data_IF_462803287984
#
_entry.id   IF_462803287984
#
_cell.length_a   1.000
_cell.length_b   1.000
_cell.length_c   1.000
_cell.angle_alpha   90.00
_cell.angle_beta   90.00
_cell.angle_gamma   90.00
#
_symmetry.space_group_name_H-M   'P 1'
#
loop_
_entity.id
_entity.type
_entity.pdbx_description
1 polymer ?
#
# COMPACT_ATOMS: atom_id res chain seq x y z
N UNK A 1 -31.44 -21.16 -24.42
CA UNK A 1 -29.94 -21.96 -24.62
C UNK A 1 -29.60 -21.93 -25.84
N UNK A 2 -28.52 -22.48 -25.65
CA UNK A 2 -27.20 -22.34 -26.98
C UNK A 2 -27.08 -23.77 -26.81
N UNK A 3 -27.62 -24.34 -28.51
CA UNK A 3 -27.45 -25.43 -28.97
C UNK A 3 -26.24 -25.56 -29.52
N UNK A 4 -25.42 -26.79 -28.78
CA UNK A 4 -23.84 -27.06 -29.37
C UNK A 4 -23.85 -28.16 -30.47
N UNK A 5 -22.91 -28.16 -31.21
CA UNK A 5 -22.47 -29.42 -32.39
C UNK A 5 -22.88 -30.80 -31.38
N UNK A 6 -23.20 -31.61 -31.80
CA UNK A 6 -23.12 -33.00 -31.46
C UNK A 6 -20.86 -33.45 -31.37
N UNK A 7 -20.59 -34.07 -30.07
CA UNK A 7 -19.23 -34.32 -30.70
C UNK A 7 -19.76 -36.11 -31.01
N UNK A 8 -18.29 -36.74 -31.79
CA UNK A 8 -18.31 -38.05 -31.85
C UNK A 8 -17.19 -38.34 -32.04
N UNK A 9 -17.04 -39.75 -32.13
CA UNK A 9 -15.90 -40.77 -32.64
C UNK A 9 -15.24 -39.94 -34.01
N UNK A 10 -13.76 -39.94 -33.61
CA UNK A 10 -12.67 -39.10 -34.98
C UNK A 10 -13.00 -37.25 -34.69
N UNK A 11 -13.88 -37.47 -33.88
CA UNK A 11 -13.86 -35.68 -33.63
C UNK A 11 -12.60 -35.26 -32.63
N UNK A 12 -11.79 -34.29 -33.29
CA UNK A 12 -10.86 -33.51 -32.39
C UNK A 12 -10.94 -32.97 -31.28
N UNK A 13 -9.74 -33.32 -30.54
CA UNK A 13 -9.71 -32.40 -28.79
C UNK A 13 -8.79 -31.58 -29.01
N UNK A 14 -8.65 -30.58 -28.44
CA UNK A 14 -7.39 -29.41 -27.90
C UNK A 14 -7.34 -29.13 -26.31
N UNK A 15 -6.18 -28.68 -26.04
CA UNK A 15 -5.72 -27.49 -25.11
C UNK A 15 -6.09 -26.55 -25.15
N UNK A 16 -6.64 -25.92 -23.84
CA UNK A 16 -6.12 -24.33 -24.36
C UNK A 16 -5.15 -23.87 -24.43
N UNK A 17 -4.56 -22.99 -24.52
CA UNK A 17 -2.90 -22.38 -24.02
C UNK A 17 -3.17 -21.54 -22.47
N UNK A 18 -4.21 -22.14 -21.74
CA UNK A 18 -3.61 -21.29 -20.78
C UNK A 18 -2.17 -21.10 -19.71
N UNK A 19 -2.03 -22.54 -19.73
CA UNK A 19 -0.14 -22.52 -19.33
C UNK A 19 0.76 -21.81 -20.05
N UNK A 20 0.91 -21.60 -21.24
CA UNK A 20 1.37 -20.93 -22.30
C UNK A 20 0.87 -19.18 -21.90
N UNK A 21 -0.27 -18.89 -21.65
CA UNK A 21 -0.68 -17.73 -21.30
C UNK A 21 -0.18 -17.69 -19.87
N UNK A 22 -0.17 -18.39 -18.98
CA UNK A 22 -0.13 -17.88 -17.15
C UNK A 22 2.04 -17.47 -17.75
N UNK A 23 2.69 -18.41 -18.23
CA UNK A 23 4.52 -17.99 -18.54
C UNK A 23 4.65 -16.75 -19.51
N UNK A 24 3.75 -16.68 -20.39
CA UNK A 24 3.93 -15.00 -20.95
C UNK A 24 3.48 -14.12 -20.00
N UNK A 25 2.20 -14.39 -19.63
CA UNK A 25 1.57 -13.33 -18.20
C UNK A 25 2.73 -13.17 -17.78
N UNK A 26 3.44 -13.68 -17.10
CA UNK A 26 4.79 -13.62 -15.72
C UNK A 26 5.63 -13.10 -16.51
N UNK A 27 6.29 -13.81 -17.77
CA UNK A 27 7.31 -12.68 -17.79
C UNK A 27 7.20 -11.56 -18.49
N UNK A 28 6.09 -10.69 -18.54
CA UNK A 28 5.30 -9.75 -18.99
C UNK A 28 5.30 -8.47 -17.46
N UNK A 29 4.99 -9.65 -16.29
CA UNK A 29 4.60 -9.14 -15.08
C UNK A 29 6.17 -8.78 -14.65
N UNK A 30 7.30 -9.69 -15.00
CA UNK A 30 8.40 -9.44 -14.61
C UNK A 30 9.05 -8.04 -15.33
N UNK A 31 8.52 -8.13 -16.37
CA UNK A 31 9.20 -7.02 -17.11
C UNK A 31 8.67 -5.32 -16.77
N UNK A 32 7.34 -5.70 -15.96
CA UNK A 32 6.65 -4.60 -15.22
C UNK A 32 7.35 -3.96 -14.36
N UNK A 33 7.89 -5.47 -13.31
CA UNK A 33 8.20 -5.04 -12.13
C UNK A 33 10.17 -4.96 -12.34
N UNK A 34 10.52 -4.93 -13.31
CA UNK A 34 11.96 -4.92 -13.54
C UNK A 34 12.00 -2.93 -13.90
N UNK A 35 10.83 -2.96 -14.75
CA UNK A 35 10.70 -1.25 -14.98
C UNK A 35 10.71 -0.54 -13.87
N UNK A 36 9.64 -1.23 -12.44
CA UNK A 36 8.95 -0.65 -11.47
C UNK A 36 10.25 -0.40 -10.17
N UNK A 37 11.15 -1.37 -10.18
CA UNK A 37 12.50 -1.57 -9.14
C UNK A 37 13.70 -0.67 -9.83
N UNK A 38 13.66 -0.84 -11.40
CA UNK A 38 14.62 0.71 -12.07
C UNK A 38 14.24 1.61 -11.67
N UNK A 39 13.30 2.07 -12.29
CA UNK A 39 12.72 3.66 -11.55
C UNK A 39 13.35 4.31 -10.05
N UNK A 40 13.16 3.07 -9.34
CA UNK A 40 13.51 3.20 -7.91
C UNK A 40 14.75 3.11 -7.52
N UNK A 41 15.69 2.40 -8.21
CA UNK A 41 17.21 2.73 -8.12
C UNK A 41 17.64 4.31 -8.48
N UNK A 42 17.35 4.94 -10.10
CA UNK A 42 17.14 5.80 -10.31
C UNK A 42 16.86 7.34 -9.40
N UNK A 43 16.03 6.74 -8.80
CA UNK A 43 15.45 7.90 -7.79
C UNK A 43 15.88 8.03 -5.79
N UNK A 44 17.13 6.99 -5.95
CA UNK A 44 17.52 7.34 -4.51
C UNK A 44 17.51 5.95 -3.93
N UNK A 45 17.24 5.35 -4.28
CA UNK A 45 17.31 3.47 -3.50
C UNK A 45 15.73 3.73 -2.63
N UNK A 46 15.53 4.76 -2.23
CA UNK A 46 14.85 4.54 -0.41
C UNK A 46 13.25 3.66 -0.78
N UNK A 47 12.44 3.80 -2.18
CA UNK A 47 11.59 3.15 -2.03
C UNK A 47 11.97 1.44 -2.98
N UNK A 48 13.00 0.75 -3.01
CA UNK A 48 13.26 -0.37 -3.72
C UNK A 48 12.43 -1.07 -3.04
N UNK A 49 12.11 -1.59 -1.72
CA UNK A 49 11.57 -2.98 -1.51
C UNK A 49 9.89 -2.67 -1.53
N UNK A 50 9.61 -1.18 -1.58
CA UNK A 50 8.39 -0.98 -2.21
C UNK A 50 7.96 -1.12 -3.63
N UNK A 51 9.10 -1.25 -4.33
CA UNK A 51 8.91 -1.27 -5.54
C UNK A 51 9.09 -3.01 -6.16
N UNK A 52 9.84 -3.92 -5.24
CA UNK A 52 9.75 -5.07 -5.22
C UNK A 52 8.44 -5.56 -4.38
N UNK A 53 7.98 -5.21 -3.55
CA UNK A 53 6.67 -5.84 -3.22
C UNK A 53 5.42 -5.41 -5.05
N UNK A 54 5.31 -4.01 -5.17
CA UNK A 54 4.81 -3.74 -6.75
C UNK A 54 5.05 -4.70 -7.79
N UNK A 55 6.28 -4.96 -8.00
CA UNK A 55 7.05 -5.99 -9.08
C UNK A 55 6.37 -7.29 -8.82
N UNK A 56 6.86 -8.40 -7.43
CA UNK A 56 5.69 -9.86 -7.00
C UNK A 56 4.03 -9.64 -7.38
N UNK A 57 3.88 -7.91 -7.35
CA UNK A 57 2.36 -7.98 -7.49
C UNK A 57 1.93 -7.70 -9.17
N UNK A 58 2.61 -7.28 -10.02
CA UNK A 58 3.14 -7.26 -11.32
C UNK A 58 3.31 -8.65 -12.13
N UNK A 59 4.16 -9.59 -11.39
CA UNK A 59 3.69 -10.65 -11.71
C UNK A 59 2.85 -11.82 -11.54
N UNK A 60 2.46 -11.61 -10.33
CA UNK A 60 1.25 -12.59 -9.92
C UNK A 60 0.01 -11.90 -10.99
N UNK A 61 -0.26 -10.41 -10.97
CA UNK A 61 -1.27 -10.56 -11.93
C UNK A 61 -1.58 -10.74 -13.49
N UNK A 62 0.08 -10.52 -13.75
CA UNK A 62 0.49 -10.74 -15.36
C UNK A 62 0.24 -12.55 -15.51
N UNK A 63 0.75 -13.21 -14.51
CA UNK A 63 0.69 -14.67 -14.33
C UNK A 63 -1.17 -15.05 -15.11
N UNK A 64 -1.49 -14.60 -13.64
CA UNK A 64 -3.05 -14.76 -13.38
C UNK A 64 -3.81 -14.43 -14.47
N UNK A 65 -3.45 -13.35 -15.10
CA UNK A 65 -4.63 -12.86 -16.20
C UNK A 65 -4.08 -13.20 -17.38
N UNK A 66 -2.33 -13.38 -17.70
CA UNK A 66 -1.92 -14.22 -19.15
C UNK A 66 -2.98 -15.74 -18.53
N UNK A 67 -2.89 -16.63 -17.99
CA UNK A 67 -3.84 -17.58 -18.00
C UNK A 67 -5.22 -17.40 -18.69
N UNK A 68 -5.61 -16.66 -18.06
CA UNK A 68 -7.14 -15.98 -18.78
C UNK A 68 -7.39 -16.11 -19.84
N UNK A 69 -6.42 -15.23 -20.26
CA UNK A 69 -6.33 -14.93 -21.49
C UNK A 69 -5.90 -16.51 -22.64
N UNK A 70 -4.84 -17.37 -22.42
CA UNK A 70 -5.03 -18.28 -22.62
C UNK A 70 -6.10 -19.20 -22.83
N UNK A 71 -6.97 -19.35 -21.57
CA UNK A 71 -8.06 -20.13 -21.62
C UNK A 71 -8.61 -20.07 -22.82
N UNK A 72 -8.94 -18.43 -23.41
CA UNK A 72 -9.77 -17.79 -24.49
C UNK A 72 -9.34 -18.81 -25.61
N UNK A 73 -8.04 -19.24 -25.88
CA UNK A 73 -7.77 -19.97 -27.10
C UNK A 73 -7.11 -21.38 -26.94
N UNK A 74 -7.73 -22.03 -28.28
CA UNK A 74 -7.28 -23.45 -28.43
C UNK A 74 -6.11 -23.31 -28.90
N UNK A 75 -5.15 -24.26 -28.68
CA UNK A 75 -4.20 -24.54 -29.14
C UNK A 75 -4.74 -26.04 -30.44
N UNK A 76 -3.03 -26.19 -31.14
CA UNK A 76 -3.68 -27.30 -31.81
C UNK A 76 -4.06 -28.60 -31.69
N UNK A 77 -4.81 -29.53 -32.44
CA UNK A 77 -5.26 -30.75 -32.06
C UNK A 77 -4.47 -32.05 -31.50
N UNK A 78 -4.52 -32.44 -30.47
CA UNK A 78 -4.11 -32.77 -29.29
C UNK A 78 -4.23 -34.71 -29.63
N UNK A 79 -5.45 -34.46 -30.51
CA UNK A 79 -6.31 -36.27 -30.47
C UNK A 79 -7.13 -36.17 -31.02
N UNK A 80 -7.97 -37.40 -30.70
CA UNK A 80 -9.97 -37.37 -31.32
C UNK A 80 -10.38 -38.34 -30.07
N UNK A 81 -11.48 -38.48 -30.53
CA UNK A 81 -12.52 -39.73 -29.99
C UNK A 81 -12.40 -40.85 -30.52
N UNK A 82 -11.66 -41.78 -29.50
CA UNK A 82 -11.67 -43.46 -30.46
C UNK A 82 -12.59 -44.16 -29.79
N UNK A 83 -13.52 -43.78 -28.41
CA UNK A 83 -14.74 -44.84 -28.36
C UNK A 83 -15.39 -43.71 -27.96
N UNK A 84 -17.19 -44.29 -28.25
CA UNK A 84 -18.36 -43.37 -28.04
C UNK A 84 -19.32 -44.19 -28.27
N UNK A 85 -20.99 -44.27 -28.13
CA UNK A 85 -22.01 -44.95 -28.25
C UNK A 85 -22.06 -46.10 -28.86
N UNK A 86 -23.03 -47.34 -28.58
CA UNK A 86 -22.69 -48.71 -28.96
C UNK A 86 -24.05 -48.65 -30.06
N UNK A 87 -24.83 -47.42 -30.01
CA UNK A 87 -26.41 -47.63 -30.34
C UNK A 87 -26.87 -46.83 -30.71
N UNK A 88 -26.25 -45.44 -30.31
CA UNK A 88 -26.10 -43.70 -30.89
C UNK A 88 -25.43 -43.17 -31.76
N UNK A 89 -25.71 -43.45 -33.35
CA UNK A 89 -24.98 -42.35 -33.92
C UNK A 89 -25.10 -40.90 -34.22
N UNK A 90 -24.35 -40.10 -34.57
CA UNK A 90 -24.81 -38.81 -35.34
C UNK A 90 -23.60 -39.03 -36.41
N UNK A 91 -24.41 -38.51 -37.71
CA UNK A 91 -24.05 -38.43 -38.89
C UNK A 91 -23.07 -39.57 -39.11
N UNK A 92 -23.80 -41.44 -38.84
CA UNK A 92 -23.02 -42.23 -39.19
C UNK A 92 -21.65 -42.43 -38.08
N UNK A 93 -21.54 -41.91 -36.99
CA UNK A 93 -20.28 -41.87 -36.33
C UNK A 93 -20.77 -41.79 -35.09
N UNK A 94 -20.09 -42.53 -34.09
CA UNK A 94 -20.55 -43.04 -32.57
C UNK A 94 -20.83 -41.27 -31.46
N UNK A 95 -21.70 -41.54 -31.43
CA UNK A 95 -22.11 -40.15 -30.54
C UNK A 95 -21.33 -40.22 -29.35
N UNK A 96 -20.82 -39.45 -28.84
CA UNK A 96 -19.83 -39.02 -27.29
C UNK A 96 -20.68 -39.21 -26.36
N UNK A 97 -20.51 -39.13 -25.34
CA UNK A 97 -21.41 -39.59 -23.88
C UNK A 97 -20.30 -39.65 -22.42
N UNK A 98 -20.67 -38.70 -21.45
CA UNK A 98 -19.49 -38.76 -20.39
C UNK A 98 -19.20 -39.89 -19.71
N UNK A 99 -18.25 -40.49 -18.87
CA UNK A 99 -18.00 -41.82 -18.49
C UNK A 99 -17.64 -42.76 -19.02
N UNK A 100 -18.43 -42.67 -20.31
CA UNK A 100 -17.96 -44.25 -21.32
C UNK A 100 -17.64 -43.77 -22.84
N UNK A 101 -17.49 -42.43 -23.28
CA UNK A 101 -16.56 -42.11 -24.38
C UNK A 101 -15.32 -41.55 -23.97
N UNK A 102 -13.85 -42.20 -24.72
CA UNK A 102 -12.81 -41.86 -24.21
C UNK A 102 -11.92 -41.35 -25.56
N UNK A 103 -11.25 -40.48 -25.30
CA UNK A 103 -9.96 -39.91 -26.32
C UNK A 103 -8.71 -40.64 -26.04
N UNK A 104 -7.64 -40.19 -27.19
CA UNK A 104 -6.70 -40.65 -27.19
C UNK A 104 -6.01 -39.43 -26.94
N UNK A 105 -4.94 -38.56 -26.46
CA UNK A 105 -4.65 -37.92 -26.29
C UNK A 105 -3.02 -37.42 -26.46
N UNK A 106 -2.12 -36.82 -27.05
CA UNK A 106 -0.54 -37.08 -27.65
C UNK A 106 -0.15 -36.18 -26.25
N UNK A 107 -0.78 -35.36 -25.31
CA UNK A 107 -0.35 -34.74 -24.19
C UNK A 107 -0.64 -35.71 -22.76
N UNK A 108 -1.38 -36.41 -22.68
CA UNK A 108 -1.55 -37.23 -21.77
C UNK A 108 -1.58 -38.87 -22.29
N UNK A 109 -1.38 -39.84 -20.86
CA UNK A 109 -1.76 -41.39 -21.28
C UNK A 109 -2.79 -41.90 -20.88
N UNK A 110 -2.92 -43.07 -21.67
CA UNK A 110 -4.08 -44.07 -21.24
C UNK A 110 -5.74 -43.50 -22.07
N UNK A 111 -6.99 -43.96 -22.21
CA UNK A 111 -7.92 -43.45 -22.50
C UNK A 111 -8.32 -42.33 -21.52
N UNK A 112 -8.50 -41.60 -22.41
CA UNK A 112 -8.98 -40.25 -21.41
C UNK A 112 -10.30 -39.75 -21.12
N UNK A 113 -11.74 -40.04 -20.38
CA UNK A 113 -13.05 -40.03 -20.61
C UNK A 113 -13.72 -38.80 -20.95
N UNK A 114 -14.85 -38.47 -21.23
CA UNK A 114 -15.30 -37.81 -21.69
C UNK A 114 -16.03 -36.73 -20.31
N UNK A 115 -15.97 -35.80 -19.37
CA UNK A 115 -15.89 -35.23 -18.70
C UNK A 115 -17.26 -34.71 -18.17
N UNK A 116 -17.31 -33.37 -18.85
CA UNK A 116 -18.66 -32.60 -19.29
C UNK A 116 -19.76 -33.41 -20.21
N UNK A 117 -20.97 -33.08 -20.54
CA UNK A 117 -21.94 -32.87 -21.22
C UNK A 117 -23.23 -32.40 -20.84
N UNK A 118 -23.75 -32.41 -22.05
CA UNK A 118 -25.15 -31.97 -21.97
C UNK A 118 -26.15 -32.92 -20.58
N UNK A 119 -26.93 -31.48 -19.24
CA UNK A 119 -27.40 -32.04 -18.29
C UNK A 119 -28.65 -32.54 -18.85
N UNK A 120 -29.27 -31.98 -20.27
CA UNK A 120 -30.57 -32.24 -20.53
C UNK A 120 -31.31 -33.44 -20.98
N UNK A 121 -29.44 -34.14 -22.39
CA UNK A 121 -29.76 -35.20 -23.13
C UNK A 121 -28.74 -36.20 -22.46
N UNK A 122 -29.78 -37.34 -22.22
CA UNK A 122 -28.38 -38.48 -21.89
C UNK A 122 -27.78 -39.59 -22.90
N UNK A 123 -26.77 -40.23 -23.09
CA UNK A 123 -26.85 -40.67 -23.99
C UNK A 123 -25.75 -42.30 -23.30
N UNK A 124 -26.37 -43.61 -23.21
CA UNK A 124 -25.86 -44.50 -21.99
C UNK A 124 -25.28 -44.13 -20.95
N UNK A 125 -26.76 -43.35 -20.01
CA UNK A 125 -26.47 -43.56 -18.98
C UNK A 125 -25.36 -42.41 -18.61
N UNK A 126 -25.36 -41.13 -19.36
CA UNK A 126 -24.19 -40.08 -19.54
C UNK A 126 -24.24 -38.80 -19.74
N UNK A 127 -24.06 -37.77 -19.90
CA UNK A 127 -24.36 -36.65 -20.86
C UNK A 127 -23.75 -36.53 -22.12
N UNK A 128 -24.80 -36.25 -22.43
CA UNK A 128 -24.17 -36.49 -24.32
C UNK A 128 -23.39 -35.07 -24.50
N UNK A 129 -22.28 -35.35 -25.40
CA UNK A 129 -20.61 -34.82 -25.66
C UNK A 129 -21.40 -33.92 -27.08
N UNK A 130 -21.11 -32.38 -26.52
CA UNK A 130 -20.75 -31.51 -27.78
C UNK A 130 -19.51 -30.82 -27.85
N UNK A 131 -18.97 -29.86 -28.69
CA UNK A 131 -18.12 -28.94 -28.91
C UNK A 131 -18.33 -28.42 -27.19
N UNK A 132 -16.61 -28.22 -27.06
CA UNK A 132 -16.30 -27.34 -25.72
C UNK A 132 -16.46 -28.09 -24.66
N UNK A 133 -16.83 -29.29 -24.61
CA UNK A 133 -17.01 -29.99 -23.23
C UNK A 133 -15.67 -30.87 -22.78
N UNK A 134 -15.58 -30.52 -21.94
CA UNK A 134 -13.96 -30.72 -21.30
C UNK A 134 -14.04 -32.18 -21.28
N UNK A 135 -12.77 -32.95 -21.31
CA UNK A 135 -12.22 -34.17 -21.02
C UNK A 135 -11.51 -34.59 -19.61
N UNK A 136 -10.96 -35.57 -19.38
CA UNK A 136 -10.41 -36.02 -17.85
C UNK A 136 -9.21 -34.91 -17.88
N UNK A 137 -8.64 -34.83 -19.39
CA UNK A 137 -7.14 -34.16 -19.40
C UNK A 137 -7.70 -32.58 -19.15
N UNK A 138 -8.57 -32.05 -19.21
CA UNK A 138 -8.73 -30.17 -19.33
C UNK A 138 -9.06 -30.19 -21.09
N UNK A 139 -8.74 -31.22 -21.66
CA UNK A 139 -9.13 -30.85 -23.54
C UNK A 139 -10.23 -30.64 -22.95
N UNK A 140 -10.69 -29.95 -24.75
CA UNK A 140 -11.68 -29.45 -25.44
C UNK A 140 -12.08 -30.49 -26.84
N UNK A 141 -13.55 -30.95 -26.85
CA UNK A 141 -13.99 -31.08 -28.20
C UNK A 141 -13.29 -29.52 -29.18
N UNK A 142 -13.07 -29.82 -30.38
CA UNK A 142 -12.67 -28.47 -31.27
C UNK A 142 -12.93 -28.32 -32.39
N UNK A 143 -13.20 -27.97 -33.16
CA UNK A 143 -13.88 -27.92 -34.51
C UNK A 143 -13.99 -29.12 -35.34
N UNK A 144 -13.88 -30.56 -35.35
CA UNK A 144 -14.36 -31.02 -36.33
C UNK A 144 -15.67 -32.27 -35.60
N UNK A 145 -16.73 -31.33 -35.11
CA UNK A 145 -18.28 -31.74 -34.98
C UNK A 145 -19.01 -31.73 -35.63
N UNK A 146 -19.93 -32.33 -35.26
CA UNK A 146 -21.08 -32.48 -36.41
C UNK A 146 -21.63 -31.58 -36.74
N UNK A 147 -21.80 -30.97 -38.25
CA UNK A 147 -22.24 -29.77 -39.14
C UNK A 147 -23.76 -29.67 -39.13
N UNK A 148 -24.58 -30.36 -38.12
CA UNK A 148 -26.08 -30.55 -38.68
C UNK A 148 -27.01 -30.91 -37.53
N UNK A 149 -26.77 -31.54 -36.34
CA UNK A 149 -27.09 -32.38 -35.23
C UNK A 149 -26.40 -31.34 -34.28
N UNK A 150 -27.36 -30.56 -33.29
CA UNK A 150 -27.18 -29.89 -32.45
C UNK A 150 -27.75 -30.14 -31.02
N UNK A 151 -27.19 -30.64 -29.87
CA UNK A 151 -27.56 -30.84 -28.64
C UNK A 151 -27.34 -29.72 -27.72
N UNK A 152 -28.81 -29.44 -27.34
CA UNK A 152 -29.13 -28.52 -26.43
C UNK A 152 -28.86 -28.33 -25.15
N UNK A 153 -29.74 -27.76 -23.61
CA UNK A 153 -28.95 -27.69 -22.49
C UNK A 153 -27.93 -27.34 -21.65
N UNK A 154 -27.70 -27.29 -20.44
CA UNK A 154 -26.91 -27.04 -19.91
C UNK A 154 -25.36 -27.97 -20.06
N UNK A 155 -23.94 -27.46 -19.66
CA UNK A 155 -23.09 -28.29 -19.73
C UNK A 155 -23.01 -28.68 -17.72
N UNK A 156 -22.48 -29.82 -17.88
CA UNK A 156 -23.16 -30.28 -16.48
C UNK A 156 -21.59 -31.67 -16.47
N UNK A 157 -21.01 -31.35 -15.29
CA UNK A 157 -19.56 -32.22 -14.84
C UNK A 157 -20.04 -33.81 -14.29
N UNK A 158 -19.81 -34.84 -14.91
CA UNK A 158 -20.42 -36.15 -14.98
C UNK A 158 -19.39 -36.41 -13.59
N UNK A 159 -20.19 -36.85 -12.34
CA UNK A 159 -19.69 -37.20 -11.14
C UNK A 159 -18.18 -38.66 -11.17
N UNK A 160 -18.23 -39.13 -12.09
CA UNK A 160 -17.84 -40.63 -12.51
C UNK A 160 -16.03 -39.62 -13.12
N UNK A 161 -16.14 -38.91 -13.00
CA UNK A 161 -14.77 -38.30 -13.66
C UNK A 161 -14.49 -37.04 -13.31
N UNK A 162 -13.20 -37.05 -13.03
CA UNK A 162 -12.27 -35.84 -12.61
C UNK A 162 -11.50 -35.11 -13.30
N UNK A 163 -11.61 -34.12 -13.50
CA UNK A 163 -10.85 -32.73 -14.52
C UNK A 163 -9.69 -32.68 -14.12
N UNK A 164 -8.32 -33.04 -14.65
CA UNK A 164 -7.00 -32.47 -13.81
C UNK A 164 -7.06 -31.45 -14.82
N UNK A 165 -6.70 -30.15 -13.93
CA UNK A 165 -6.72 -28.63 -14.67
C UNK A 165 -5.31 -28.65 -14.92
N UNK A 166 -5.70 -27.82 -16.22
CA UNK A 166 -4.63 -27.85 -17.50
C UNK A 166 -3.54 -26.98 -17.05
N UNK A 167 -3.65 -25.91 -15.84
CA UNK A 167 -2.71 -25.35 -15.02
C UNK A 167 -3.19 -25.93 -13.62
N UNK A 168 -1.95 -26.39 -12.75
CA UNK A 168 -2.54 -27.00 -11.71
C UNK A 168 -2.31 -25.88 -10.34
N UNK A 169 -3.25 -26.26 -9.49
CA UNK A 169 -4.02 -24.88 -8.85
C UNK A 169 -3.06 -24.71 -7.76
N UNK A 170 -1.49 -25.51 -7.62
CA UNK A 170 -0.50 -24.91 -7.11
C UNK A 170 0.31 -23.87 -7.54
N UNK A 171 0.30 -23.61 -8.92
CA UNK A 171 0.52 -22.90 -9.46
C UNK A 171 -0.05 -21.03 -9.33
N UNK A 172 -1.13 -21.67 -9.87
CA UNK A 172 -2.26 -20.36 -9.37
C UNK A 172 -2.04 -19.55 -8.02
N UNK A 173 -2.29 -20.68 -6.72
CA UNK A 173 -1.90 -20.14 -5.63
C UNK A 173 -0.47 -19.74 -5.43
N UNK A 174 0.78 -20.26 -5.64
CA UNK A 174 1.85 -19.93 -5.67
C UNK A 174 1.87 -18.39 -6.17
N UNK A 175 1.43 -17.94 -7.39
CA UNK A 175 1.46 -16.69 -7.76
C UNK A 175 0.34 -15.71 -6.85
N UNK A 176 -0.81 -16.11 -6.51
CA UNK A 176 -1.47 -15.64 -5.51
C UNK A 176 -1.10 -14.94 -4.05
N UNK A 177 -0.04 -15.74 -3.66
CA UNK A 177 0.61 -15.91 -2.42
C UNK A 177 2.07 -15.01 -2.85
N UNK A 178 2.48 -14.90 -3.72
CA UNK A 178 3.64 -13.55 -4.22
C UNK A 178 3.24 -12.70 -4.16
N UNK A 179 1.93 -12.18 -4.45
CA UNK A 179 1.63 -11.27 -4.75
C UNK A 179 0.90 -10.36 -3.31
N UNK A 180 0.54 -11.32 -2.09
CA UNK A 180 0.36 -11.19 -1.08
C UNK A 180 1.90 -10.69 0.04
N UNK A 181 2.64 -11.72 -0.44
CA UNK A 181 3.99 -11.76 0.19
C UNK A 181 4.53 -10.91 -0.07
N UNK A 182 4.78 -10.33 -1.23
CA UNK A 182 5.22 -9.19 -1.81
C UNK A 182 4.47 -7.51 -1.55
N UNK A 183 3.51 -7.99 -0.69
CA UNK A 183 2.45 -6.23 -0.35
C UNK A 183 3.24 -6.44 1.25
N UNK A 184 3.36 -7.40 2.08
CA UNK A 184 3.91 -7.71 3.24
C UNK A 184 5.23 -7.54 3.31
N UNK A 185 5.82 -8.23 2.49
CA UNK A 185 7.17 -7.59 2.70
C UNK A 185 7.30 -6.12 2.74
N UNK A 186 6.94 -5.74 2.06
CA UNK A 186 6.51 -4.22 1.84
C UNK A 186 6.62 -3.52 2.68
N UNK A 187 5.69 -3.59 3.70
CA UNK A 187 5.54 -3.03 5.06
C UNK A 187 6.59 -2.56 6.17
N UNK A 188 7.38 -3.21 6.37
CA UNK A 188 8.62 -2.49 7.18
C UNK A 188 9.35 -1.44 6.84
N UNK A 189 9.56 -1.50 5.36
CA UNK A 189 10.30 -0.71 4.22
C UNK A 189 9.23 0.75 4.24
N UNK A 190 8.37 0.46 4.09
CA UNK A 190 6.77 1.33 4.30
C UNK A 190 7.07 1.89 5.26
N UNK A 191 6.63 1.51 6.62
CA UNK A 191 6.77 2.12 7.93
C UNK A 191 7.95 3.40 8.13
N UNK A 192 9.22 2.59 7.46
CA UNK A 192 10.26 3.19 7.90
C UNK A 192 10.73 4.78 6.98
N UNK A 193 9.76 4.42 5.33
CA UNK A 193 10.09 5.69 4.60
C UNK A 193 8.96 6.83 4.44
N UNK A 194 7.45 6.32 5.42
CA UNK A 194 6.41 7.23 4.93
C UNK A 194 5.84 7.49 5.95
N UNK A 195 6.18 6.72 6.99
CA UNK A 195 5.81 6.24 8.36
C UNK A 195 4.03 5.15 8.45
N UNK A 196 4.12 5.35 9.97
CA UNK A 196 3.04 4.38 9.76
C UNK A 196 1.53 4.93 10.00
N UNK A 197 1.29 6.34 9.61
CA UNK A 197 -0.08 6.74 8.86
C UNK A 197 -0.02 6.69 7.88
N UNK A 198 0.57 6.41 6.41
CA UNK A 198 0.72 6.97 5.38
C UNK A 198 0.94 5.24 4.81
N UNK A 199 1.93 4.49 5.65
CA UNK A 199 1.79 2.94 5.21
C UNK A 199 0.15 2.74 5.64
N UNK A 200 -0.33 2.78 6.55
CA UNK A 200 -1.88 2.33 6.88
C UNK A 200 -2.74 3.00 5.71
N UNK A 201 -2.47 4.48 5.52
CA UNK A 201 -3.88 4.68 4.22
C UNK A 201 -3.30 4.38 3.06
N UNK A 202 -2.20 3.53 3.05
CA UNK A 202 -1.63 2.90 1.71
C UNK A 202 -2.40 1.61 1.42
N UNK A 203 -2.28 0.93 2.54
CA UNK A 203 -2.63 -0.37 2.50
C UNK A 203 -4.38 -0.29 2.68
N UNK A 204 -5.10 0.42 3.30
CA UNK A 204 -6.42 0.59 3.12
C UNK A 204 -6.85 1.14 1.60
N UNK A 205 -6.30 2.04 1.12
CA UNK A 205 -6.88 2.79 -0.10
C UNK A 205 -6.01 1.77 -1.16
N UNK A 206 -5.25 0.73 -0.91
CA UNK A 206 -4.39 -0.27 -1.58
C UNK A 206 -5.60 -1.50 -1.89
N UNK A 207 -5.94 -1.72 -1.12
CA UNK A 207 -7.34 -2.55 -0.90
C UNK A 207 -8.15 -2.63 -1.75
N UNK A 208 -8.79 -1.15 -1.02
CA UNK A 208 -10.04 -0.76 -2.25
C UNK A 208 -9.71 0.01 -2.79
N UNK A 209 -8.86 -0.29 -3.61
CA UNK A 209 -8.17 0.15 -4.98
C UNK A 209 -8.55 -1.02 -6.10
N UNK A 210 -7.65 -1.60 -4.93
CA UNK A 210 -7.78 -3.61 -6.10
C UNK A 210 -9.18 -3.53 -6.05
N UNK A 211 -9.90 -3.63 -5.09
CA UNK A 211 -11.05 -4.42 -5.37
C UNK A 211 -12.23 -3.24 -6.11
N UNK A 212 -11.85 -1.71 -6.12
CA UNK A 212 -12.33 -1.14 -6.84
C UNK A 212 -12.31 -1.31 -8.47
N UNK A 213 -11.10 -1.53 -8.83
CA UNK A 213 -10.04 -1.57 -10.09
C UNK A 213 -10.68 -2.92 -10.66
N UNK A 214 -10.69 -3.30 -9.94
CA UNK A 214 -11.14 -5.06 -10.41
C UNK A 214 -12.38 -5.17 -10.94
N UNK A 215 -13.08 -4.57 -10.26
CA UNK A 215 -14.78 -4.46 -10.61
C UNK A 215 -15.23 -3.62 -11.82
N UNK A 216 -14.18 -2.23 -12.12
CA UNK A 216 -14.18 -1.53 -13.28
C UNK A 216 -13.90 -2.23 -14.00
N UNK A 217 -12.44 -3.31 -14.45
CA UNK A 217 -12.29 -4.08 -14.88
C UNK A 217 -13.11 -4.36 -15.41
N UNK A 218 -13.49 -5.61 -14.73
CA UNK A 218 -14.54 -6.24 -15.11
C UNK A 218 -15.62 -5.75 -16.38
N UNK A 219 -16.40 -4.66 -15.50
CA UNK A 219 -17.72 -4.09 -16.36
C UNK A 219 -16.52 -3.41 -17.52
N UNK A 220 -15.37 -3.11 -17.67
CA UNK A 220 -14.84 -2.66 -19.15
C UNK A 220 -14.60 -3.89 -19.84
N UNK A 221 -14.78 -4.82 -19.76
CA UNK A 221 -14.35 -6.27 -20.16
C UNK A 221 -16.11 -6.73 -20.77
N UNK A 222 -17.39 -6.48 -20.11
CA UNK A 222 -18.27 -6.57 -20.42
C UNK A 222 -18.65 -5.91 -21.09
N UNK A 223 -18.64 -4.40 -21.34
CA UNK A 223 -18.42 -3.17 -21.88
C UNK A 223 -18.11 -3.65 -23.71
N UNK A 224 -17.01 -4.13 -23.51
CA UNK A 224 -16.39 -4.36 -24.72
C UNK A 224 -16.63 -5.62 -24.98
N UNK A 225 -17.82 -6.68 -24.95
CA UNK A 225 -18.15 -7.61 -25.29
C UNK A 225 -17.15 -8.86 -25.18
N UNK A 226 -15.92 -8.99 -24.43
CA UNK A 226 -15.16 -9.41 -23.88
C UNK A 226 -15.43 -10.97 -23.85
N UNK A 227 -14.84 -12.06 -24.06
CA UNK A 227 -14.84 -13.20 -23.68
C UNK A 227 -14.81 -13.54 -21.52
N UNK A 228 -15.56 -13.95 -21.07
CA UNK A 228 -15.32 -14.15 -19.60
C UNK A 228 -14.30 -14.43 -19.68
N UNK A 229 -12.90 -15.47 -20.26
CA UNK A 229 -11.59 -15.43 -19.49
C UNK A 229 -10.98 -13.86 -20.27
N UNK A 230 -10.75 -13.06 -21.23
CA UNK A 230 -10.64 -11.24 -21.50
C UNK A 230 -11.30 -10.53 -20.57
N UNK A 231 -12.51 -10.71 -20.21
CA UNK A 231 -13.26 -10.36 -19.01
C UNK A 231 -12.47 -10.43 -17.67
N UNK A 232 -11.86 -11.47 -17.34
CA UNK A 232 -11.24 -11.87 -16.16
C UNK A 232 -9.34 -11.40 -16.30
N UNK A 233 -9.20 -11.30 -17.21
CA UNK A 233 -8.10 -10.90 -17.25
C UNK A 233 -7.90 -9.21 -16.99
N UNK A 234 -8.91 -8.71 -17.55
CA UNK A 234 -8.73 -7.06 -17.59
C UNK A 234 -9.50 -6.81 -16.05
N UNK A 235 -10.57 -7.40 -14.70
CA UNK A 235 -10.33 -7.69 -13.59
C UNK A 235 -9.27 -8.07 -13.13
N UNK A 236 -8.10 -9.05 -13.54
CA UNK A 236 -6.89 -9.24 -12.92
C UNK A 236 -6.00 -7.65 -12.72
N UNK A 237 -5.68 -7.04 -13.98
CA UNK A 237 -5.09 -5.78 -14.49
C UNK A 237 -5.61 -4.77 -13.63
N UNK A 238 -7.18 -4.60 -14.11
CA UNK A 238 -7.92 -3.62 -13.30
C UNK A 238 -7.27 -3.69 -12.04
N UNK A 239 -7.34 -4.64 -10.54
CA UNK A 239 -7.15 -5.26 -9.51
C UNK A 239 -5.63 -4.18 -9.21
N UNK A 240 -4.75 -4.70 -9.95
CA UNK A 240 -3.14 -4.88 -9.84
C UNK A 240 -3.27 -3.17 -9.60
N UNK A 241 -3.52 -2.15 -10.71
CA UNK A 241 -3.49 -0.84 -11.10
C UNK A 241 -4.44 -0.50 -10.48
N UNK A 242 -5.41 -0.75 -10.17
CA UNK A 242 -6.36 0.21 -9.02
C UNK A 242 -5.69 0.23 -7.39
N UNK A 243 -5.13 -1.53 -7.05
CA UNK A 243 -4.23 -1.43 -5.73
C UNK A 243 -3.09 -0.18 -6.04
N UNK A 244 -2.10 -0.47 -6.89
CA UNK A 244 -1.43 0.89 -7.13
C UNK A 244 -1.45 2.16 -7.13
N UNK A 245 -2.95 2.76 -7.78
CA UNK A 245 -3.38 3.89 -8.00
C UNK A 245 -3.82 4.37 -6.38
N UNK A 246 -4.53 3.86 -5.10
CA UNK A 246 -4.95 3.70 -4.18
C UNK A 246 -4.45 3.30 -3.61
N UNK A 247 -3.59 2.63 -3.11
CA UNK A 247 -1.85 2.60 -2.33
C UNK A 247 -1.25 4.14 -2.41
N UNK A 248 -0.80 5.09 -3.45
CA UNK A 248 -0.62 5.80 -3.77
C UNK A 248 -1.29 6.92 -3.16
N UNK A 249 -2.80 6.89 -3.23
CA UNK A 249 -3.22 7.99 -2.74
C UNK A 249 -3.21 7.90 -1.32
N UNK A 250 -3.62 6.37 -0.76
CA UNK A 250 -3.44 6.71 0.54
C UNK A 250 -2.02 7.39 1.26
N UNK A 251 -1.11 6.58 0.97
CA UNK A 251 0.30 7.49 1.29
C UNK A 251 0.52 8.63 1.88
N UNK A 252 -0.61 9.35 0.44
CA UNK A 252 -0.50 10.78 0.19
C UNK A 252 -1.60 11.28 1.33
N UNK A 253 -2.70 11.16 1.71
CA UNK A 253 -3.66 10.81 2.58
C UNK A 253 -3.16 10.91 3.66
N UNK A 254 -2.26 9.99 4.02
CA UNK A 254 -2.13 9.63 5.43
C UNK A 254 -0.66 10.86 5.61
N UNK A 255 0.15 10.81 5.08
CA UNK A 255 1.48 12.02 5.16
C UNK A 255 0.63 13.34 5.14
N UNK A 256 -0.58 13.79 4.77
CA UNK A 256 -1.65 15.20 5.14
C UNK A 256 -2.22 14.84 5.76
N UNK A 257 -2.20 13.96 6.81
CA UNK A 257 -3.12 13.51 8.04
C UNK A 257 -2.49 13.92 8.99
N UNK A 258 -0.94 13.07 8.91
CA UNK A 258 0.13 13.31 10.10
C UNK A 258 0.51 15.12 9.95
N UNK A 259 1.23 15.67 8.94
CA UNK A 259 0.82 17.11 8.62
C UNK A 259 0.37 17.93 9.38
N UNK A 260 -1.03 17.49 8.86
CA UNK A 260 -2.35 18.49 10.19
C UNK A 260 -2.35 18.53 11.23
N UNK A 261 -2.33 16.93 11.37
CA UNK A 261 -2.25 16.41 13.17
C UNK A 261 -1.05 17.53 13.86
N UNK A 262 0.56 17.47 13.65
CA UNK A 262 1.45 17.82 13.80
C UNK A 262 1.56 19.95 13.71
N UNK A 263 0.65 20.14 12.60
CA UNK A 263 0.08 21.46 13.01
C UNK A 263 -0.24 22.12 14.02
N UNK A 264 -1.96 21.51 14.01
CA UNK A 264 -2.67 21.51 15.06
C UNK A 264 -1.79 21.28 16.58
N UNK A 265 -1.06 20.13 16.61
CA UNK A 265 -0.43 20.09 18.04
C UNK A 265 0.88 21.34 18.40
N UNK A 266 1.66 21.63 17.27
CA UNK A 266 1.86 23.33 17.20
C UNK A 266 1.39 24.47 17.42
N UNK A 267 0.15 24.62 16.69
CA UNK A 267 -1.02 25.90 17.23
C UNK A 267 -1.36 25.33 18.88
N UNK A 268 -1.63 24.47 19.35
CA UNK A 268 -1.98 23.99 20.53
C UNK A 268 -0.92 24.56 21.60
N UNK A 269 0.42 24.15 21.41
CA UNK A 269 1.20 24.37 22.31
C UNK A 269 1.46 26.33 22.11
N UNK A 270 1.32 26.67 20.81
CA UNK A 270 1.55 28.28 20.89
C UNK A 270 0.04 28.91 21.35
N UNK A 271 -0.75 28.55 21.57
CA UNK A 271 -1.95 28.87 22.40
C UNK A 271 -2.03 28.79 24.01
N UNK A 272 -1.08 27.74 24.74
CA UNK A 272 -0.57 27.81 25.74
C UNK A 272 0.09 28.41 26.38
N UNK A 273 1.07 29.02 25.82
CA UNK A 273 2.00 30.14 25.91
C UNK A 273 1.85 31.25 25.63
N UNK A 274 0.71 31.65 24.37
CA UNK A 274 0.36 32.86 24.03
C UNK A 274 -1.07 33.34 25.68
N UNK A 275 -1.88 31.92 25.80
CA UNK A 275 -2.73 32.23 26.99
C UNK A 275 -1.95 32.36 28.56
N UNK A 276 -0.66 32.00 28.82
CA UNK A 276 0.25 32.01 29.92
C UNK A 276 0.81 33.64 29.66
N UNK A 277 1.55 34.26 29.16
CA UNK A 277 1.54 35.26 29.04
C UNK A 277 0.50 36.41 28.93
N UNK A 278 -0.51 36.02 28.79
CA UNK A 278 -1.95 37.52 28.49
C UNK A 278 -2.35 37.50 30.00
N UNK A 279 -2.03 36.33 30.63
CA UNK A 279 -2.44 36.69 32.18
C UNK A 279 -1.06 37.56 33.08
N UNK A 280 -0.19 37.88 32.42
CA UNK A 280 0.77 39.29 32.43
C UNK A 280 0.11 40.19 32.23
N UNK A 281 -0.52 41.01 31.70
CA UNK A 281 -1.58 41.97 31.23
C UNK A 281 -0.54 42.59 30.02
N UNK A 282 0.27 42.29 29.17
CA UNK A 282 1.33 42.02 28.59
C UNK A 282 0.77 42.67 27.30
N UNK A 283 1.53 43.88 26.69
CA UNK A 283 0.71 44.96 25.32
C UNK A 283 1.48 43.16 24.64
N UNK A 284 -0.15 43.09 23.67
CA UNK A 284 0.15 41.92 22.70
C UNK A 284 1.70 42.33 22.07
N UNK A 285 2.50 43.21 21.01
CA UNK A 285 3.71 43.38 21.00
C UNK A 285 4.63 42.65 21.85
N UNK A 286 4.56 42.74 22.78
CA UNK A 286 5.57 41.95 24.17
C UNK A 286 5.33 40.47 24.37
N UNK A 287 4.00 40.07 23.88
CA UNK A 287 3.35 39.06 23.83
C UNK A 287 4.36 37.63 22.34
N UNK A 288 4.01 38.44 20.97
CA UNK A 288 4.67 38.33 20.45
C UNK A 288 6.23 37.96 20.25
N UNK A 289 6.55 38.98 21.00
CA UNK A 289 8.06 39.04 21.23
C UNK A 289 8.72 37.69 21.79
N UNK A 290 7.90 37.47 23.03
CA UNK A 290 8.41 36.69 23.91
C UNK A 290 7.80 34.92 23.25
N UNK A 291 6.89 34.68 22.23
CA UNK A 291 6.55 33.76 21.44
C UNK A 291 7.63 33.50 20.27
N UNK A 292 8.20 34.13 19.51
CA UNK A 292 9.61 34.26 18.90
C UNK A 292 10.40 33.52 19.39
N UNK A 293 10.93 33.56 20.72
CA UNK A 293 12.06 33.22 21.56
C UNK A 293 11.46 31.53 22.21
N UNK A 294 10.38 31.07 21.58
CA UNK A 294 9.88 29.35 22.11
C UNK A 294 9.95 28.46 20.25
N UNK A 295 10.35 27.42 20.64
CA UNK A 295 10.38 26.55 19.87
C UNK A 295 8.86 25.63 19.74
N UNK A 296 8.02 25.76 19.59
CA UNK A 296 6.81 25.12 19.45
C UNK A 296 6.72 24.04 18.60
N UNK A 297 8.13 23.67 18.07
CA UNK A 297 7.83 21.99 17.56
C UNK A 297 7.94 21.02 18.96
N UNK A 298 8.97 21.47 19.87
CA UNK A 298 9.10 20.99 21.28
C UNK A 298 7.89 20.67 22.06
N UNK A 299 7.71 20.23 22.98
CA UNK A 299 6.63 20.37 24.22
C UNK A 299 6.90 22.16 24.50
N UNK A 300 5.61 22.56 24.87
CA UNK A 300 5.55 23.52 26.25
C UNK A 300 4.40 23.18 26.94
N UNK A 301 4.66 23.34 28.49
CA UNK A 301 3.77 23.23 29.51
C UNK A 301 3.75 24.18 30.27
N UNK A 302 2.47 24.46 31.03
CA UNK A 302 2.16 24.62 31.95
C UNK A 302 2.25 24.02 33.41
N UNK A 303 3.62 24.34 33.98
CA UNK A 303 3.86 23.42 35.42
C UNK A 303 4.52 24.36 36.71
N UNK A 304 4.83 23.40 37.59
CA UNK A 304 5.71 24.01 38.54
C UNK A 304 6.79 23.91 39.11
N UNK A 305 7.88 24.98 39.06
CA UNK A 305 9.21 24.19 39.12
C UNK A 305 8.98 23.69 40.72
N UNK A 306 9.91 22.35 40.98
CA UNK A 306 9.71 22.18 42.57
C UNK A 306 10.43 23.19 43.48
N UNK A 307 9.92 23.12 44.63
CA UNK A 307 10.67 23.86 45.72
C UNK A 307 12.19 23.57 46.02
N UNK A 308 13.22 24.60 46.57
CA UNK A 308 14.74 24.47 46.52
C UNK A 308 15.42 23.93 45.04
N UNK A 309 14.85 24.17 44.14
CA UNK A 309 15.66 23.91 42.72
C UNK A 309 15.98 25.44 42.66
N UNK A 310 17.79 24.54 41.92
CA UNK A 310 18.53 26.22 41.63
C UNK A 310 18.98 25.96 40.44
N UNK A 311 18.39 27.39 40.01
CA UNK A 311 18.26 27.56 38.12
C UNK A 311 18.86 28.76 38.26
N UNK A 312 19.92 28.64 36.57
CA UNK A 312 20.37 29.91 36.24
C UNK A 312 19.90 30.93 35.59
N UNK A 313 20.28 31.92 35.24
CA UNK A 313 19.87 33.40 34.81
C UNK A 313 21.03 34.02 34.38
N UNK A 314 21.06 33.99 32.78
CA UNK A 314 22.11 34.77 32.12
C UNK A 314 21.76 36.48 32.43
N UNK A 315 22.41 37.04 32.44
CA UNK A 315 22.46 38.16 33.02
C UNK A 315 23.78 39.48 32.31
N UNK A 316 23.52 40.73 31.95
CA UNK A 316 24.58 41.58 32.32
C UNK A 316 25.47 41.46 33.84
N UNK A 317 26.36 41.81 33.96
CA UNK A 317 26.86 41.98 35.39
C UNK A 317 26.32 42.77 36.40
N UNK A 318 25.63 42.84 37.36
CA UNK A 318 25.10 43.71 38.32
C UNK A 318 23.84 43.97 37.47
N UNK A 319 23.32 43.39 36.52
CA UNK A 319 21.80 43.67 36.19
C UNK A 319 20.44 43.40 36.83
N UNK A 320 19.31 43.79 36.01
CA UNK A 320 18.24 43.45 37.11
C UNK A 320 18.06 41.94 36.74
N UNK A 321 17.22 41.34 37.65
CA UNK A 321 16.70 39.91 37.50
C UNK A 321 15.62 40.20 36.60
N UNK A 322 15.69 39.23 35.59
CA UNK A 322 14.49 39.15 34.73
C UNK A 322 14.06 37.69 35.01
N UNK A 323 12.76 37.92 33.93
CA UNK A 323 11.68 36.80 34.54
C UNK A 323 11.92 34.55 33.69
N UNK A 324 13.44 34.74 33.07
CA UNK A 324 14.09 33.82 32.42
C UNK A 324 14.64 33.03 33.44
N UNK A 325 14.38 31.68 33.24
CA UNK A 325 15.10 30.94 34.51
C UNK A 325 15.53 29.76 33.06
N UNK A 326 16.74 28.92 33.88
CA UNK A 326 17.38 27.51 32.66
C UNK A 326 17.68 26.82 34.01
N UNK A 327 17.72 25.33 33.57
CA UNK A 327 19.18 24.64 34.42
C UNK A 327 20.59 25.33 34.33
N UNK A 328 21.17 25.38 35.62
CA UNK A 328 22.27 25.76 35.40
C UNK A 328 23.49 25.28 34.38
N UNK A 329 23.43 24.27 33.83
CA UNK A 329 23.59 23.43 32.70
C UNK A 329 23.71 24.19 31.32
N UNK A 330 22.46 24.86 31.10
CA UNK A 330 22.18 25.47 30.01
C UNK A 330 23.13 26.93 29.69
N UNK A 331 23.77 27.29 28.19
CA UNK A 331 24.42 28.62 27.97
C UNK A 331 23.86 29.24 26.83
N UNK A 332 24.16 30.35 26.81
CA UNK A 332 23.76 31.60 26.12
C UNK A 332 22.92 30.94 24.99
N UNK A 333 23.86 30.74 24.12
CA UNK A 333 23.31 30.16 22.85
C UNK A 333 22.23 29.54 22.65
N UNK A 334 22.12 28.36 23.49
CA UNK A 334 21.69 27.24 24.01
C UNK A 334 20.16 27.68 23.88
N UNK A 335 20.14 29.04 25.04
CA UNK A 335 18.90 29.64 25.43
C UNK A 335 18.07 30.74 24.35
N UNK A 336 18.91 30.93 23.28
CA UNK A 336 18.04 32.15 22.30
C UNK A 336 19.05 33.31 22.88
N UNK A 337 19.89 33.54 23.23
CA UNK A 337 20.80 34.31 24.01
C UNK A 337 22.05 34.77 23.65
N UNK A 338 22.77 36.04 23.22
CA UNK A 338 23.73 36.89 23.40
C UNK A 338 24.73 36.20 24.06
N UNK A 339 25.69 35.52 24.44
CA UNK A 339 26.53 35.58 25.29
C UNK A 339 27.38 37.29 25.44
N UNK A 340 27.34 37.72 24.55
CA UNK A 340 27.45 39.72 25.18
C UNK A 340 25.93 40.31 25.44
N UNK A 341 26.03 40.78 26.30
CA UNK A 341 24.49 42.23 26.36
C UNK A 341 25.67 43.83 26.51
N UNK A 342 24.27 44.54 26.65
CA UNK A 342 25.10 46.13 26.63
C UNK A 342 24.66 46.62 28.13
N UNK A 343 25.63 47.28 28.70
CA UNK A 343 25.85 47.65 30.04
C UNK A 343 25.75 49.61 29.69
N UNK A 344 25.39 50.40 29.73
CA UNK A 344 25.13 51.54 29.53
C UNK A 344 26.32 52.43 29.44
N UNK A 345 26.66 52.31 31.08
CA UNK A 345 28.15 52.99 31.71
C UNK A 345 29.29 52.68 30.53
N UNK A 346 29.51 50.99 30.25
CA UNK A 346 30.89 50.25 29.83
C UNK A 346 30.58 49.87 28.23
N UNK A 347 29.60 49.71 27.88
CA UNK A 347 29.43 49.48 26.86
C UNK A 347 28.45 48.16 26.53
N UNK A 348 29.63 47.20 25.50
CA UNK A 348 29.60 45.77 25.53
C UNK A 348 30.44 44.73 26.32
N UNK A 349 29.66 43.83 27.39
CA UNK A 349 29.78 43.15 28.37
C UNK A 349 29.24 41.61 28.12
N UNK A 350 30.46 41.09 28.54
CA UNK A 350 29.99 39.22 28.97
C UNK A 350 29.05 39.21 30.04
N UNK A 351 27.79 38.63 29.50
CA UNK A 351 26.96 37.99 30.71
C UNK A 351 27.37 37.13 31.47
N UNK A 352 26.88 37.09 33.04
CA UNK A 352 27.41 36.01 33.68
C UNK A 352 25.99 35.26 34.33
N UNK A 353 25.88 34.42 34.94
CA UNK A 353 25.33 33.15 35.28
C UNK A 353 24.83 33.45 36.76
N UNK A 354 23.95 34.05 36.75
CA UNK A 354 23.70 34.41 38.30
C UNK A 354 22.69 33.16 38.81
N UNK A 355 23.02 32.28 39.90
CA UNK A 355 22.22 31.29 40.71
C UNK A 355 21.23 31.82 41.32
N UNK A 356 20.09 31.39 41.29
CA UNK A 356 18.72 31.62 41.89
C UNK A 356 18.59 30.15 42.54
N UNK A 357 17.76 30.41 44.03
CA UNK A 357 16.82 29.08 44.62
C UNK A 357 15.08 29.56 45.15
N UNK A 358 14.48 28.78 44.70
CA UNK A 358 13.23 29.12 44.89
C UNK A 358 12.66 28.10 46.28
N UNK A 359 12.15 29.06 47.70
CA UNK A 359 11.72 28.13 48.79
C UNK A 359 10.28 27.53 48.93
N UNK A 360 9.65 27.78 47.67
CA UNK A 360 8.69 26.70 47.63
C UNK A 360 8.17 26.55 46.06
N UNK A 361 7.41 26.01 45.77
CA UNK A 361 7.07 25.57 44.05
C UNK A 361 6.41 26.50 43.31
N UNK A 362 6.87 27.01 42.19
CA UNK A 362 6.87 28.23 41.38
C UNK A 362 5.89 28.00 39.92
N UNK A 363 4.91 28.17 39.62
CA UNK A 363 4.52 28.30 38.58
C UNK A 363 5.29 28.92 36.97
N UNK A 364 5.37 28.21 36.68
CA UNK A 364 6.37 28.78 35.64
C UNK A 364 5.28 28.08 33.79
N UNK A 365 6.37 28.71 32.62
CA UNK A 365 6.10 28.19 31.58
C UNK A 365 7.35 27.69 31.56
N UNK A 366 7.05 26.27 30.96
CA UNK A 366 8.36 25.25 30.42
C UNK A 366 8.03 25.31 28.96
N UNK A 367 9.11 25.48 28.40
CA UNK A 367 9.71 25.63 26.74
C UNK A 367 11.05 25.27 26.58
N UNK A 368 10.97 25.26 25.53
CA UNK A 368 12.45 25.20 24.79
C UNK A 368 12.49 26.25 23.94
N UNK A 369 14.19 26.98 24.15
CA UNK A 369 14.75 27.94 22.89
C UNK A 369 14.24 27.95 21.77
N UNK A 370 14.24 28.60 20.66
CA UNK A 370 14.17 28.71 18.97
C UNK A 370 15.05 29.00 19.05
N UNK A 371 15.74 28.48 17.44
CA UNK A 371 16.64 28.82 17.00
C UNK A 371 16.40 30.53 16.00
N UNK A 372 16.89 31.24 16.85
CA UNK A 372 17.10 32.69 16.94
C UNK A 372 18.14 33.75 16.79
N UNK A 373 18.06 34.66 16.03
CA UNK A 373 19.22 36.13 16.39
C UNK A 373 18.43 36.89 17.21
N UNK A 374 19.66 36.61 18.07
CA UNK A 374 19.64 38.06 19.27
C UNK A 374 19.91 39.05 18.66
N UNK A 375 18.91 39.98 18.33
CA UNK A 375 19.72 41.91 17.79
C UNK A 375 18.85 42.54 19.26
N UNK A 376 18.69 42.27 20.15
CA UNK A 376 18.10 42.88 21.62
C UNK A 376 18.83 42.91 22.29
N UNK A 377 19.80 41.68 22.62
CA UNK A 377 21.07 41.96 24.00
C UNK A 377 22.05 42.88 23.69
N UNK A 378 22.67 43.37 22.49
CA UNK A 378 23.81 44.25 22.32
C UNK A 378 23.35 45.10 20.79
N UNK A 379 23.48 46.66 21.13
CA UNK A 379 23.78 46.95 19.69
C UNK A 379 24.37 47.08 18.79
N UNK A 380 25.06 46.26 19.01
CA UNK A 380 26.77 46.60 18.52
C UNK A 380 26.58 45.25 17.44
N UNK A 381 26.41 44.21 17.83
CA UNK A 381 26.07 42.76 17.26
C UNK A 381 25.32 41.89 17.15
N UNK A 382 24.48 41.41 16.19
CA UNK A 382 23.51 40.22 16.22
C UNK A 382 24.32 39.26 16.65
N UNK A 383 23.87 38.02 17.36
CA UNK A 383 24.31 36.73 17.81
C UNK A 383 23.00 36.03 17.44
N UNK A 384 23.83 34.73 16.05
CA UNK A 384 23.27 33.58 15.68
C UNK A 384 23.08 32.86 17.15
N UNK A 385 21.97 32.27 17.59
CA UNK A 385 22.16 31.61 18.49
C UNK A 385 21.21 30.11 18.38
N UNK A 386 21.97 28.96 18.28
CA UNK A 386 21.06 27.77 18.00
C UNK A 386 19.99 27.04 18.24
N UNK A 387 19.97 27.82 19.71
CA UNK A 387 18.24 27.35 20.44
C UNK A 387 18.63 26.07 21.10
N UNK A 388 17.53 25.53 21.38
CA UNK A 388 17.22 24.05 22.34
C UNK A 388 17.47 23.97 23.11
N UNK A 389 17.80 24.52 24.03
CA UNK A 389 17.69 24.46 25.69
C UNK A 389 16.53 24.85 26.34
N UNK A 390 16.67 24.56 27.20
CA UNK A 390 15.43 24.24 28.44
C UNK A 390 14.91 25.82 28.97
N UNK A 391 14.24 26.17 29.03
CA UNK A 391 13.88 27.73 30.03
C UNK A 391 12.74 27.59 30.23
N UNK A 392 12.64 28.43 31.46
CA UNK A 392 11.08 28.59 32.00
C UNK A 392 10.95 30.09 32.15
N UNK A 393 10.28 30.40 32.04
CA UNK A 393 9.37 31.78 32.33
C UNK A 393 8.40 31.55 33.52
N UNK A 394 9.18 32.41 34.28
CA UNK A 394 8.64 32.89 36.16
C UNK A 394 7.65 34.18 35.85
N UNK A 395 6.28 34.73 35.54
CA UNK A 395 5.79 35.64 36.14
C UNK A 395 6.42 36.42 37.26
N UNK A 396 6.89 36.11 38.33
CA UNK A 396 7.24 36.57 39.68
C UNK A 396 8.64 36.30 39.84
N UNK A 397 9.73 36.55 39.51
CA UNK A 397 11.02 36.67 39.44
C UNK A 397 11.31 36.66 41.11
N UNK A 398 10.36 37.72 41.96
CA UNK A 398 10.44 37.46 43.15
C UNK A 398 10.43 36.22 44.00
N UNK A 399 9.93 34.86 43.61
CA UNK A 399 9.95 33.84 43.86
C UNK A 399 11.20 33.16 43.96
N UNK A 400 12.06 33.78 43.64
CA UNK A 400 13.74 33.21 43.23
C UNK A 400 14.55 34.01 44.24
N UNK A 401 15.39 33.68 44.59
CA UNK A 401 16.39 34.29 46.02
C UNK A 401 17.86 33.81 45.45
#
# INVERSE_FOLDING_TARGET
MTDLPAARVGDAIAHSNAGTGMLLGVLAGVAVGAVLVAATVATGGLALVAAAGAAAGAVSAGGLGGMYIGEASMGPACGTFVTGSPNVFVNSKPATFTAGSFASCSKDSGPIPLATGSASVIINSGYAGRRDETLGCSAKSVPTVSPNVFIGGPSAQDPRVSIQPEVPGWAVTALQVLGVAGAIAALPFAIATVGVAATIGGGLLGFAGALGGGAGGRALGEALGLSEAGTRALETAGGFLGGMVGGAAGVRGGQAASARYQAAVVASRRATAQSFYAEQNWPQARIDSHLKGIDFSKPVRVGSIPANSTMGQWQVPNGPKGNYFAPVSETPGRLGISPVGHDPAVGAVSKVQTTYTNPGPVRALQSHAANIDDNWSSPYATAVTPGGGTQYFVPDPGSFH
#
